data_IF_921163697986
#
_entry.id   IF_921163697986
#
_cell.length_a   1.000
_cell.length_b   1.000
_cell.length_c   1.000
_cell.angle_alpha   90.00
_cell.angle_beta   90.00
_cell.angle_gamma   90.00
#
_symmetry.space_group_name_H-M   'P 1'
#
loop_
_entity.id
_entity.type
_entity.pdbx_description
1 polymer ?
#
# COMPACT_ATOMS: atom_id res chain seq x y z
N UNK A 1 14.25 -21.00 -9.05
CA UNK A 1 13.72 -19.92 -8.87
C UNK A 1 12.04 -19.77 -9.47
N UNK A 2 11.01 -19.17 -8.82
CA UNK A 2 9.89 -18.90 -9.46
C UNK A 2 9.79 -18.39 -10.13
N UNK A 3 8.62 -18.23 -11.47
CA UNK A 3 9.31 -17.40 -12.29
C UNK A 3 8.51 -15.64 -12.27
N UNK A 4 9.02 -14.86 -12.89
CA UNK A 4 8.72 -13.90 -12.51
C UNK A 4 7.27 -13.20 -12.80
N UNK A 5 6.32 -12.93 -11.98
CA UNK A 5 4.99 -12.34 -12.84
C UNK A 5 4.99 -11.49 -13.36
N UNK A 6 3.69 -11.71 -14.17
CA UNK A 6 3.97 -10.79 -15.75
C UNK A 6 3.43 -9.35 -15.26
N UNK A 7 4.28 -8.35 -15.48
CA UNK A 7 3.49 -7.13 -14.94
C UNK A 7 2.84 -6.15 -16.13
N UNK A 8 2.07 -6.02 -16.13
CA UNK A 8 0.93 -5.39 -16.94
C UNK A 8 2.41 -4.15 -17.70
N UNK A 9 2.85 -3.37 -18.59
CA UNK A 9 3.22 -2.12 -18.86
C UNK A 9 2.17 -0.60 -18.87
N UNK A 10 0.58 -1.05 -18.82
CA UNK A 10 -0.32 -0.39 -19.14
C UNK A 10 -0.78 -0.78 -17.79
N UNK A 11 -1.82 0.81 -17.14
CA UNK A 11 -3.04 0.27 -15.75
C UNK A 11 -4.22 1.16 -16.38
N UNK A 12 -5.29 0.30 -16.43
CA UNK A 12 -6.42 1.22 -16.57
C UNK A 12 -7.00 1.33 -15.28
N UNK A 13 -6.70 0.56 -13.82
CA UNK A 13 -7.48 0.52 -12.89
C UNK A 13 -6.36 0.17 -11.95
N UNK A 14 -6.54 1.24 -10.63
CA UNK A 14 -5.60 0.79 -9.41
C UNK A 14 -6.88 0.48 -8.69
N UNK A 15 -6.74 -0.52 -7.74
CA UNK A 15 -7.38 -1.15 -6.52
C UNK A 15 -8.45 -0.73 -6.63
N UNK A 16 -9.35 -1.04 -7.82
CA UNK A 16 -10.52 -1.15 -8.44
C UNK A 16 -11.28 0.12 -8.60
N UNK A 17 -10.61 0.84 -8.61
CA UNK A 17 -10.87 2.53 -9.37
C UNK A 17 -10.14 2.16 -10.61
N UNK A 18 -11.04 3.02 -11.74
CA UNK A 18 -10.04 3.59 -13.13
C UNK A 18 -9.44 4.61 -12.81
N UNK A 19 -7.96 4.63 -13.61
CA UNK A 19 -7.16 5.94 -13.68
C UNK A 19 -7.61 7.12 -13.98
N UNK A 20 -8.45 7.07 -14.82
CA UNK A 20 -9.32 8.47 -15.43
C UNK A 20 -10.03 8.94 -14.24
N UNK A 21 -10.40 8.70 -13.63
CA UNK A 21 -11.27 9.02 -12.41
C UNK A 21 -10.78 9.18 -11.52
N UNK A 22 -9.59 8.75 -10.85
CA UNK A 22 -8.65 9.69 -10.14
C UNK A 22 -7.68 10.96 -10.59
N UNK A 23 -7.49 10.24 -11.75
CA UNK A 23 -7.04 12.06 -12.77
C UNK A 23 -7.88 13.30 -12.65
N UNK A 24 -9.14 12.88 -12.97
CA UNK A 24 -10.12 13.72 -12.70
C UNK A 24 -10.77 14.49 -11.36
N UNK A 25 -10.59 13.22 -10.32
CA UNK A 25 -10.83 14.08 -8.68
C UNK A 25 -9.72 14.75 -8.35
N UNK A 26 -8.21 14.00 -8.61
CA UNK A 26 -7.22 14.96 -7.99
C UNK A 26 -6.49 15.08 -8.67
N UNK A 27 -6.54 15.63 -10.25
CA UNK A 27 -5.26 15.88 -10.73
C UNK A 27 -4.68 15.14 -11.16
N UNK A 28 -3.19 15.42 -11.66
CA UNK A 28 -2.24 14.77 -12.12
C UNK A 28 -0.50 15.62 -11.96
N UNK A 29 0.28 15.06 -11.31
CA UNK A 29 0.77 13.55 -10.67
C UNK A 29 -0.29 13.45 -9.74
N UNK A 30 -0.85 12.56 -9.21
CA UNK A 30 -1.09 12.27 -7.97
C UNK A 30 -0.55 11.08 -7.32
N UNK A 31 -0.41 10.72 -5.95
CA UNK A 31 0.12 9.31 -5.37
C UNK A 31 -1.63 9.01 -4.98
N UNK A 32 -1.06 7.76 -4.89
CA UNK A 32 -2.47 6.73 -4.75
C UNK A 32 -2.02 5.23 -4.16
N UNK A 33 -2.28 4.75 -3.26
CA UNK A 33 -2.33 3.81 -2.35
C UNK A 33 -3.24 2.78 -2.40
N UNK A 34 -3.15 1.82 -2.44
CA UNK A 34 -3.70 0.13 -2.12
C UNK A 34 -3.78 -0.10 -0.71
N UNK A 35 -5.04 0.46 0.51
CA UNK A 35 -4.92 -0.09 1.30
C UNK A 35 -4.64 -1.53 1.54
N UNK A 36 -6.02 -2.23 0.87
CA UNK A 36 -6.27 -3.95 0.80
C UNK A 36 -4.47 -4.08 0.80
N UNK A 37 -4.06 -4.11 -0.29
CA UNK A 37 -2.29 -4.46 -0.90
C UNK A 37 -1.48 -4.25 0.77
N UNK A 38 -1.86 -3.33 1.20
CA UNK A 38 -1.27 -2.90 2.56
C UNK A 38 -1.58 -4.31 3.60
N UNK A 39 -2.33 -3.87 3.62
CA UNK A 39 -2.99 -5.01 4.56
C UNK A 39 -2.32 -6.53 4.33
N UNK A 40 -2.20 -7.15 3.18
CA UNK A 40 -1.99 -8.28 2.81
C UNK A 40 -0.58 -8.43 3.12
N UNK A 41 0.39 -7.44 3.27
CA UNK A 41 1.30 -7.11 3.47
C UNK A 41 1.38 -7.26 4.46
N UNK A 42 1.17 -6.61 5.91
CA UNK A 42 0.70 -7.15 7.18
C UNK A 42 0.67 -8.30 7.71
N UNK A 43 -0.59 -9.14 6.80
CA UNK A 43 -0.92 -10.17 7.35
C UNK A 43 0.31 -11.38 6.91
N UNK A 44 1.15 -11.50 5.61
CA UNK A 44 2.17 -12.05 5.22
C UNK A 44 3.50 -12.06 6.48
N UNK A 45 3.23 -11.29 7.38
CA UNK A 45 4.52 -10.73 8.18
C UNK A 45 3.63 -11.70 9.68
N UNK A 46 2.88 -12.08 9.88
CA UNK A 46 2.24 -12.23 11.11
C UNK A 46 2.66 -13.61 12.36
N UNK A 47 3.70 -14.04 11.17
CA UNK A 47 4.39 -14.99 12.28
C UNK A 47 5.61 -14.50 13.04
N UNK A 48 5.77 -13.43 12.69
CA UNK A 48 6.92 -12.37 13.88
C UNK A 48 6.21 -12.31 14.95
N UNK A 49 6.97 -11.87 16.35
CA UNK A 49 5.98 -10.98 17.02
C UNK A 49 5.81 -9.91 17.42
N UNK A 50 6.49 -9.12 16.57
CA UNK A 50 6.11 -7.59 15.94
C UNK A 50 6.49 -7.13 15.07
N UNK A 51 5.84 -6.63 13.95
CA UNK A 51 6.20 -6.29 12.88
C UNK A 51 6.36 -4.36 13.11
N UNK A 52 7.40 -3.73 12.60
CA UNK A 52 7.95 -2.44 12.98
C UNK A 52 7.33 -2.06 11.51
N UNK A 53 6.61 -1.07 11.14
CA UNK A 53 6.67 -0.28 10.14
C UNK A 53 7.63 0.82 10.15
N UNK A 54 8.45 0.57 8.92
CA UNK A 54 9.57 1.81 8.94
C UNK A 54 9.23 3.49 8.53
N UNK A 55 9.01 4.15 9.51
CA UNK A 55 8.13 5.53 8.53
C UNK A 55 8.76 6.45 7.52
N UNK A 56 10.08 5.91 7.29
CA UNK A 56 10.84 6.65 6.41
C UNK A 56 10.42 6.38 4.88
N UNK A 57 10.26 4.90 4.71
CA UNK A 57 9.27 4.93 3.83
C UNK A 57 7.88 5.36 3.21
N UNK A 58 7.02 5.75 4.04
CA UNK A 58 6.45 6.19 3.71
C UNK A 58 5.14 6.91 5.27
N UNK A 59 5.78 8.39 5.79
CA UNK A 59 5.14 9.10 6.76
C UNK A 59 3.91 9.36 6.21
N UNK A 60 3.06 8.80 5.40
CA UNK A 60 1.47 9.40 5.60
C UNK A 60 0.92 9.12 6.73
N UNK A 61 0.09 10.05 7.55
CA UNK A 61 -0.41 9.68 8.97
C UNK A 61 -1.70 8.50 8.54
N UNK A 62 -2.61 8.47 7.16
CA UNK A 62 -3.27 7.49 7.19
C UNK A 62 -2.93 6.01 6.77
N UNK A 63 -1.25 6.44 6.34
CA UNK A 63 -1.16 4.35 6.45
C UNK A 63 -0.60 4.14 7.36
N UNK A 64 0.14 5.52 8.04
CA UNK A 64 0.60 4.87 9.38
C UNK A 64 -0.96 4.38 10.57
N UNK A 65 -1.78 5.29 10.61
CA UNK A 65 -2.98 4.88 11.58
C UNK A 65 -3.45 3.57 10.67
N UNK A 66 -3.67 3.27 9.66
CA UNK A 66 -3.90 2.10 8.83
C UNK A 66 -3.15 0.94 9.58
N UNK A 67 -1.84 1.27 9.48
CA UNK A 67 -0.79 -0.72 9.99
C UNK A 67 -1.42 -0.39 11.44
N UNK A 68 -1.23 0.58 12.01
CA UNK A 68 -1.25 0.46 13.33
C UNK A 68 -2.76 -0.26 14.08
N UNK A 69 -4.03 0.01 13.44
CA UNK A 69 -5.14 -0.81 13.49
C UNK A 69 -5.08 -2.29 13.50
N UNK A 70 -3.94 -2.44 12.38
CA UNK A 70 -3.39 -4.10 12.79
C UNK A 70 -2.75 -4.56 13.67
N UNK A 71 -2.47 -3.81 14.71
CA UNK A 71 -0.95 -3.91 15.84
C UNK A 71 0.01 -3.90 15.60
N UNK A 72 0.26 -3.58 14.35
CA UNK A 72 1.65 -3.08 13.66
C UNK A 72 2.43 -1.80 14.53
N UNK A 73 3.78 -2.20 14.87
CA UNK A 73 4.13 -0.82 15.83
C UNK A 73 4.90 0.12 14.93
N UNK A 74 5.39 1.40 14.81
CA UNK A 74 6.16 2.54 14.01
C UNK A 74 7.39 2.48 14.54
N UNK A 75 8.42 2.37 13.67
CA UNK A 75 9.46 2.57 13.84
C UNK A 75 9.38 4.66 13.56
N UNK A 76 10.49 5.21 14.63
CA UNK A 76 10.27 6.39 14.54
C UNK A 76 11.32 7.10 14.40
#
# INVERSE_FOLDING_TARGET
MPAPPNFPTLRHEIAGVRVRDLAGDYGTPTYVYDAAKILERVEDLRQFDVIRFAQKACSNLAILDLVRRQGVKVDA
#
